data_IF_619861654500
#
_entry.id   IF_619861654500
#
_cell.length_a   1.000
_cell.length_b   1.000
_cell.length_c   1.000
_cell.angle_alpha   90.00
_cell.angle_beta   90.00
_cell.angle_gamma   90.00
#
_symmetry.space_group_name_H-M   'P 1'
#
loop_
_entity.id
_entity.type
_entity.pdbx_description
1 polymer ?
#
# COMPACT_ATOMS: atom_id res chain seq x y z
N UNK A 1 -9.71 -37.46 -47.31
CA UNK A 1 -8.82 -36.72 -47.16
C UNK A 1 -8.12 -35.65 -47.68
N UNK A 2 -8.50 -35.13 -48.96
CA UNK A 2 -7.86 -33.57 -49.14
C UNK A 2 -9.22 -32.59 -48.28
N UNK A 3 -10.62 -33.25 -48.61
CA UNK A 3 -11.71 -32.33 -48.07
C UNK A 3 -11.91 -32.13 -46.56
N UNK A 4 -11.40 -33.74 -45.76
CA UNK A 4 -11.38 -33.45 -44.27
C UNK A 4 -10.01 -32.15 -43.86
N UNK A 5 -9.37 -32.28 -44.39
CA UNK A 5 -8.18 -31.36 -44.19
C UNK A 5 -8.30 -29.86 -44.57
N UNK A 6 -9.19 -29.55 -45.63
CA UNK A 6 -9.78 -28.42 -45.39
C UNK A 6 -10.61 -27.37 -45.02
N UNK A 7 -11.47 -28.60 -44.81
CA UNK A 7 -12.76 -28.39 -43.58
C UNK A 7 -11.90 -28.14 -42.44
N UNK A 8 -10.79 -29.14 -41.82
CA UNK A 8 -10.21 -28.43 -40.41
C UNK A 8 -9.27 -27.59 -40.72
N UNK A 9 -8.99 -27.11 -41.40
CA UNK A 9 -8.12 -25.63 -41.77
C UNK A 9 -9.32 -24.54 -41.31
N UNK A 10 -10.18 -24.42 -42.12
CA UNK A 10 -11.05 -23.56 -41.92
C UNK A 10 -12.00 -23.50 -40.67
N UNK A 11 -12.29 -24.77 -39.86
CA UNK A 11 -12.82 -24.57 -38.07
C UNK A 11 -11.41 -23.56 -37.88
N UNK A 12 -10.04 -24.57 -37.64
CA UNK A 12 -8.89 -23.93 -37.12
C UNK A 12 -8.73 -22.57 -36.83
N UNK A 13 -9.01 -21.84 -38.43
CA UNK A 13 -8.67 -20.27 -38.66
C UNK A 13 -9.45 -19.25 -37.32
N UNK A 14 -11.46 -20.11 -37.75
CA UNK A 14 -12.37 -19.79 -37.23
C UNK A 14 -12.32 -19.54 -35.63
N UNK A 15 -11.96 -20.79 -35.21
CA UNK A 15 -11.50 -21.01 -33.86
C UNK A 15 -10.56 -19.61 -33.02
N UNK A 16 -9.41 -19.54 -33.93
CA UNK A 16 -8.19 -18.76 -33.49
C UNK A 16 -8.55 -17.43 -33.63
N UNK A 17 -9.11 -17.15 -34.50
CA UNK A 17 -9.91 -15.31 -34.64
C UNK A 17 -11.31 -15.34 -33.54
N UNK A 18 -12.15 -16.39 -33.28
CA UNK A 18 -12.51 -16.05 -31.81
C UNK A 18 -11.99 -16.24 -30.72
N UNK A 19 -11.06 -17.03 -30.45
CA UNK A 19 -9.89 -17.06 -29.20
C UNK A 19 -9.07 -15.34 -29.31
N UNK A 20 -8.66 -14.97 -30.78
CA UNK A 20 -8.15 -13.76 -30.23
C UNK A 20 -8.99 -12.60 -29.99
N UNK A 21 -10.39 -12.50 -30.39
CA UNK A 21 -11.10 -11.60 -29.96
C UNK A 21 -11.66 -11.94 -28.18
N UNK A 22 -11.91 -12.94 -28.31
CA UNK A 22 -11.70 -13.30 -26.55
C UNK A 22 -10.76 -12.85 -25.61
N UNK A 23 -9.49 -12.84 -26.07
CA UNK A 23 -8.21 -12.68 -25.35
C UNK A 23 -8.24 -11.26 -25.35
N UNK A 24 -8.28 -10.39 -26.49
CA UNK A 24 -8.15 -8.92 -26.01
C UNK A 24 -9.30 -8.17 -25.50
N UNK A 25 -10.48 -9.03 -25.65
CA UNK A 25 -12.06 -8.48 -24.24
C UNK A 25 -11.43 -8.68 -22.91
N UNK A 26 -10.73 -9.91 -22.46
CA UNK A 26 -10.33 -10.47 -21.17
C UNK A 26 -9.00 -9.39 -20.63
N UNK A 27 -8.62 -8.62 -21.89
CA UNK A 27 -6.95 -8.17 -21.86
C UNK A 27 -7.50 -6.92 -20.91
N UNK A 28 -9.12 -6.20 -22.00
CA UNK A 28 -9.56 -4.97 -21.66
C UNK A 28 -10.13 -5.19 -20.51
N UNK A 29 -10.66 -6.21 -19.89
CA UNK A 29 -11.42 -6.15 -18.71
C UNK A 29 -10.37 -6.37 -17.38
N UNK A 30 -9.12 -7.10 -17.55
CA UNK A 30 -8.22 -7.20 -16.72
C UNK A 30 -7.25 -5.60 -16.44
N UNK A 31 -7.24 -4.62 -17.55
CA UNK A 31 -6.76 -2.98 -17.47
C UNK A 31 -7.98 -2.67 -16.51
N UNK A 32 -9.23 -2.51 -17.24
CA UNK A 32 -10.78 -1.82 -16.29
C UNK A 32 -9.99 -2.32 -14.78
N UNK A 33 -10.13 -3.14 -14.33
CA UNK A 33 -9.82 -3.95 -13.24
C UNK A 33 -8.85 -3.33 -12.35
N UNK A 34 -7.85 -3.20 -12.90
CA UNK A 34 -6.80 -2.51 -12.65
C UNK A 34 -7.01 -1.19 -12.13
N UNK A 35 -7.63 -0.34 -12.97
CA UNK A 35 -7.60 0.78 -13.09
C UNK A 35 -8.56 0.93 -11.68
N UNK A 36 -9.77 0.13 -11.49
CA UNK A 36 -10.52 0.56 -10.42
C UNK A 36 -10.03 0.20 -8.91
N UNK A 37 -9.25 -0.88 -9.06
CA UNK A 37 -8.34 -0.90 -8.27
C UNK A 37 -7.34 0.16 -7.40
N UNK A 38 -6.71 0.62 -8.68
CA UNK A 38 -5.98 1.92 -8.82
C UNK A 38 -7.20 3.39 -7.84
N UNK A 39 -8.04 3.29 -8.57
CA UNK A 39 -8.78 4.29 -7.77
C UNK A 39 -9.38 4.43 -6.12
N UNK A 40 -9.88 2.97 -6.30
CA UNK A 40 -9.98 2.32 -4.72
C UNK A 40 -8.90 2.56 -3.62
N UNK A 41 -7.42 2.35 -4.20
CA UNK A 41 -6.68 2.75 -3.50
C UNK A 41 -6.19 4.52 -2.75
N UNK A 42 -6.45 5.07 -4.43
CA UNK A 42 -6.38 6.32 -3.70
C UNK A 42 -7.07 7.02 -3.42
N UNK A 43 -8.54 6.37 -2.60
CA UNK A 43 -9.39 7.09 -1.97
C UNK A 43 -9.58 6.23 -0.62
N UNK A 44 -8.77 4.55 -0.11
CA UNK A 44 -8.71 3.96 0.59
C UNK A 44 -7.43 4.30 1.56
N UNK A 45 -6.64 4.66 0.76
CA UNK A 45 -4.77 4.73 1.11
C UNK A 45 -4.65 6.02 1.93
N UNK A 46 -4.67 5.56 3.10
CA UNK A 46 -4.25 6.88 4.21
C UNK A 46 -2.87 7.85 3.93
N UNK A 47 -2.78 8.69 2.92
CA UNK A 47 -1.46 8.78 2.31
C UNK A 47 -0.51 9.69 3.28
N UNK A 48 -1.18 10.21 4.42
CA UNK A 48 -0.84 11.05 5.77
C UNK A 48 -1.44 10.97 6.67
N UNK A 49 -1.30 10.26 7.96
CA UNK A 49 -1.42 10.52 9.00
C UNK A 49 -2.29 11.70 9.41
N UNK A 50 -3.59 11.88 9.92
CA UNK A 50 -4.16 12.63 10.33
C UNK A 50 -3.88 13.07 11.81
N UNK A 51 -4.18 14.06 12.37
CA UNK A 51 -3.25 14.57 13.48
C UNK A 51 -4.79 13.39 14.79
N UNK A 52 -5.75 13.38 14.42
CA UNK A 52 -6.63 12.65 14.97
C UNK A 52 -6.50 11.05 14.85
N UNK A 53 -6.23 10.24 13.97
CA UNK A 53 -5.36 9.13 13.62
C UNK A 53 -3.82 9.17 14.64
N UNK A 54 -2.97 9.93 14.73
CA UNK A 54 -2.12 9.87 15.32
C UNK A 54 -2.10 9.97 16.61
N UNK A 55 -3.18 10.49 17.19
CA UNK A 55 -3.89 10.27 18.49
C UNK A 55 -4.12 9.25 19.14
N UNK A 56 -5.12 8.91 18.02
CA UNK A 56 -5.85 7.59 18.71
C UNK A 56 -4.30 6.07 18.64
N UNK A 57 -3.74 6.26 17.22
CA UNK A 57 -2.21 5.23 17.72
C UNK A 57 -1.20 5.34 18.70
N UNK A 58 -1.09 6.64 19.05
CA UNK A 58 -0.26 6.80 20.44
C UNK A 58 -0.78 6.33 21.92
N UNK A 59 -0.17 5.08 22.11
CA UNK A 59 -0.20 4.28 23.50
C UNK A 59 0.45 5.38 24.78
N UNK A 60 1.34 5.83 24.63
CA UNK A 60 2.27 7.00 25.51
C UNK A 60 3.32 7.07 25.07
N UNK A 61 3.59 9.01 25.82
CA UNK A 61 5.40 9.50 25.49
C UNK A 61 5.94 9.54 26.28
N UNK A 62 6.80 9.06 26.26
CA UNK A 62 8.03 9.35 27.55
C UNK A 62 9.05 10.18 27.15
N UNK A 63 9.12 10.88 28.15
CA UNK A 63 10.10 12.19 28.19
C UNK A 63 10.82 12.14 29.53
N UNK A 64 12.45 11.94 28.97
CA UNK A 64 13.75 11.57 29.93
C UNK A 64 14.52 13.08 30.05
N UNK A 65 14.49 13.63 31.12
CA UNK A 65 14.80 14.89 31.23
C UNK A 65 16.73 14.25 31.22
N UNK A 66 17.29 15.84 30.26
CA UNK A 66 19.12 15.65 30.32
C UNK A 66 19.03 16.01 31.79
N UNK A 67 20.49 15.17 32.27
CA UNK A 67 21.17 15.51 32.81
C UNK A 67 22.00 16.58 32.74
N UNK A 68 21.58 17.99 32.61
CA UNK A 68 22.03 19.44 32.29
C UNK A 68 23.70 18.55 32.37
N UNK A 69 24.45 19.19 30.70
CA UNK A 69 25.42 19.61 30.44
C UNK A 69 25.86 20.32 29.63
N UNK A 70 25.06 21.38 28.84
CA UNK A 70 25.54 22.44 27.85
C UNK A 70 24.49 22.83 27.43
N UNK A 71 24.67 24.39 26.77
CA UNK A 71 23.74 25.68 26.50
C UNK A 71 22.86 25.32 25.77
N UNK A 72 22.52 23.47 25.30
CA UNK A 72 21.13 24.15 24.54
C UNK A 72 20.36 22.38 25.70
N UNK A 73 19.66 22.92 25.87
CA UNK A 73 18.53 21.81 25.91
C UNK A 73 17.64 20.95 25.60
N UNK A 74 18.35 20.02 25.45
CA UNK A 74 17.49 18.51 24.82
C UNK A 74 17.15 17.59 25.33
N UNK A 75 15.41 17.31 25.30
CA UNK A 75 14.78 16.10 25.72
C UNK A 75 14.75 15.09 24.56
N UNK A 76 15.11 13.98 25.79
CA UNK A 76 14.83 12.66 24.69
C UNK A 76 13.28 12.31 25.00
N UNK A 77 13.09 12.17 23.86
CA UNK A 77 11.33 11.18 23.62
C UNK A 77 11.07 10.34 22.72
N UNK A 78 10.80 9.34 23.68
CA UNK A 78 10.44 7.96 22.93
C UNK A 78 8.76 8.27 22.33
N UNK A 79 7.87 7.97 21.86
CA UNK A 79 6.92 7.81 21.26
C UNK A 79 6.66 6.35 21.07
N UNK A 80 5.73 5.90 22.22
CA UNK A 80 5.12 4.30 21.70
C UNK A 80 3.76 4.41 21.31
N UNK A 81 3.74 3.21 20.01
CA UNK A 81 2.62 3.14 19.43
C UNK A 81 1.20 2.22 20.02
N UNK A 82 0.52 2.10 19.90
CA UNK A 82 -0.59 1.18 20.49
C UNK A 82 -1.01 0.05 19.27
N UNK A 83 -0.54 -1.19 19.46
CA UNK A 83 -0.50 -2.25 18.07
C UNK A 83 -1.99 -2.33 17.97
N UNK A 84 -1.93 -2.04 16.12
CA UNK A 84 -3.39 -2.46 15.86
C UNK A 84 -3.27 -3.01 14.16
N UNK A 85 -4.13 -4.23 14.27
CA UNK A 85 -3.86 -4.97 12.96
C UNK A 85 -2.58 -5.99 12.77
N UNK A 86 -2.52 -6.29 11.84
CA UNK A 86 -1.25 -7.09 11.31
C UNK A 86 0.42 -6.82 11.80
N UNK A 87 0.51 -5.90 12.46
CA UNK A 87 1.85 -5.66 13.24
C UNK A 87 1.80 -6.72 14.30
N UNK A 88 2.79 -7.54 14.83
CA UNK A 88 3.49 -8.31 15.42
C UNK A 88 4.49 -8.00 16.16
N UNK A 89 4.84 -6.33 16.63
CA UNK A 89 5.95 -6.08 16.93
C UNK A 89 5.89 -4.80 17.29
N UNK A 90 6.00 -4.41 19.04
CA UNK A 90 5.75 -3.37 19.36
C UNK A 90 7.17 -2.16 18.88
N UNK A 91 7.05 -1.12 18.21
CA UNK A 91 7.64 -0.30 17.72
C UNK A 91 7.30 1.17 18.36
N UNK A 92 9.26 1.11 18.51
CA UNK A 92 9.27 2.49 19.43
C UNK A 92 10.16 3.20 18.87
N UNK A 93 10.85 4.58 18.76
CA UNK A 93 11.13 5.07 18.00
C UNK A 93 12.00 6.59 19.07
N UNK A 94 12.80 7.10 19.27
CA UNK A 94 13.69 7.92 20.24
C UNK A 94 13.80 9.17 19.52
N UNK A 95 13.43 10.26 19.58
CA UNK A 95 13.60 11.61 18.85
C UNK A 95 14.21 12.62 20.56
N UNK A 96 15.31 13.26 19.34
CA UNK A 96 16.03 14.27 20.54
C UNK A 96 15.29 15.77 20.17
N UNK A 97 14.21 16.23 20.68
CA UNK A 97 14.21 18.02 20.68
C UNK A 97 15.09 19.12 21.32
N UNK A 98 15.06 19.64 20.35
CA UNK A 98 15.71 21.17 21.31
C UNK A 98 14.81 22.17 21.06
N UNK A 99 14.82 22.79 22.77
CA UNK A 99 13.74 23.67 22.67
C UNK A 99 14.35 24.59 22.27
N UNK A 100 13.72 26.28 22.16
CA UNK A 100 14.23 27.34 22.24
C UNK A 100 13.25 28.04 23.27
N UNK A 101 14.16 28.58 24.03
CA UNK A 101 13.46 29.51 24.86
C UNK A 101 13.24 31.01 24.47
#
# INVERSE_FOLDING_TARGET
MANEYEAEQKRLISEVEENEKALIELQKQTVDMKMLYQGLMEFTEMKQLTPTVVNKLIERIELYNDEKKHSHNNVKVDIFLRQSGYLTSQQSSSLLIQWKE
#
